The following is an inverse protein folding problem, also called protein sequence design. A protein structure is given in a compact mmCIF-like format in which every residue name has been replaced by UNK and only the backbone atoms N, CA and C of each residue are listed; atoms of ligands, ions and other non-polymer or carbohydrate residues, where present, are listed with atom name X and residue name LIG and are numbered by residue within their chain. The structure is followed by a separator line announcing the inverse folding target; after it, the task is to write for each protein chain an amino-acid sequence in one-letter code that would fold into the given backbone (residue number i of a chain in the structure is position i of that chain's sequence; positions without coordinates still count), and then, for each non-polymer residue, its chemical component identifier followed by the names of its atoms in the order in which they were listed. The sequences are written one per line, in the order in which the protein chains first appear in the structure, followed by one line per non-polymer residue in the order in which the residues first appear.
data_IF_272424464490
#
_entry.id   IF_272424464490
#
_cell.length_a   1.000
_cell.length_b   1.000
_cell.length_c   1.000
_cell.angle_alpha   90.00
_cell.angle_beta   90.00
_cell.angle_gamma   90.00
#
_symmetry.space_group_name_H-M   'P 1'
#
loop_
_entity.id
_entity.type
_entity.pdbx_description
1 polymer ?
#
# COMPACT_ATOMS: atom_id res chain seq x y z
N UNK A 1 -1.03 4.39 -19.16
CA UNK A 1 -2.00 4.31 -18.26
C UNK A 1 -1.60 3.88 -17.14
N UNK A 2 -2.48 4.93 -16.29
CA UNK A 2 -1.72 4.41 -14.25
C UNK A 2 -2.72 3.88 -14.13
N UNK A 3 -2.63 2.31 -13.73
CA UNK A 3 -3.24 1.84 -12.92
C UNK A 3 -3.28 1.73 -11.65
N UNK A 4 -3.59 2.91 -11.03
CA UNK A 4 -2.90 3.33 -9.45
C UNK A 4 -4.46 2.65 -8.47
N UNK A 5 -4.63 2.44 -7.73
CA UNK A 5 -4.88 2.01 -6.42
C UNK A 5 -5.22 2.13 -5.10
N UNK A 6 -5.99 2.74 -4.72
CA UNK A 6 -5.86 2.54 -2.80
C UNK A 6 -5.95 1.84 -2.19
N UNK A 7 -5.43 1.70 -1.42
CA UNK A 7 -5.39 0.32 -0.32
C UNK A 7 -5.39 0.77 0.66
N UNK A 8 -5.80 -0.34 1.93
CA UNK A 8 -5.34 0.57 2.98
C UNK A 8 -4.47 -0.49 3.84
N UNK A 9 -3.04 -0.10 4.49
CA UNK A 9 -2.70 -1.41 5.03
C UNK A 9 -2.92 -2.14 6.23
N UNK A 10 -3.15 -3.43 6.42
CA UNK A 10 -3.30 -4.36 7.28
C UNK A 10 -1.99 -4.91 7.95
N UNK A 11 -1.20 -4.76 7.57
CA UNK A 11 -0.01 -5.22 8.26
C UNK A 11 1.28 -5.08 7.55
N UNK A 12 2.07 -4.78 8.33
CA UNK A 12 3.92 -4.38 7.36
C UNK A 12 4.51 -5.48 7.78
N UNK A 13 5.38 -5.62 7.18
CA UNK A 13 6.95 -6.58 7.50
C UNK A 13 8.13 -5.94 6.46
N UNK A 14 8.85 -5.27 6.92
CA UNK A 14 10.10 -5.18 6.24
C UNK A 14 9.61 -4.40 5.63
N UNK A 15 10.00 -4.66 4.27
CA UNK A 15 9.88 -3.70 3.11
C UNK A 15 8.52 -4.28 1.95
N UNK A 16 7.93 -4.78 2.58
CA UNK A 16 6.49 -5.34 2.21
C UNK A 16 5.25 -5.06 3.00
N UNK A 17 3.96 -5.19 2.78
CA UNK A 17 2.83 -4.69 3.00
C UNK A 17 2.04 -5.32 3.26
N UNK A 18 0.99 -5.99 4.10
CA UNK A 18 -0.28 -6.28 2.88
C UNK A 18 -1.60 -5.22 3.02
N UNK A 19 -1.91 -4.95 1.64
CA UNK A 19 -2.89 -4.48 1.84
C UNK A 19 -3.81 -4.45 1.25
N UNK A 20 -5.05 -4.04 2.51
CA UNK A 20 -6.48 -4.81 1.72
C UNK A 20 -7.11 -3.23 0.70
N UNK A 21 -7.30 -4.28 -0.19
CA UNK A 21 -8.07 -3.29 -1.21
C UNK A 21 -9.24 -4.01 -1.01
N UNK A 22 -10.69 -3.35 -2.09
CA UNK A 22 -12.15 -3.51 -1.84
C UNK A 22 -12.45 -4.89 -1.79
N UNK A 23 -12.04 -5.85 -2.62
CA UNK A 23 -12.46 -7.05 -2.32
C UNK A 23 -11.13 -8.22 -2.05
N UNK A 24 -10.21 -7.65 -1.95
CA UNK A 24 -8.93 -8.98 -1.31
C UNK A 24 -7.40 -8.18 -0.80
N UNK A 25 -6.47 -8.63 -0.39
CA UNK A 25 -5.52 -8.50 -0.11
C UNK A 25 -4.50 -9.05 -0.81
N UNK A 26 -3.65 -8.13 -1.12
CA UNK A 26 -2.54 -8.18 -1.77
C UNK A 26 -1.19 -8.13 -0.80
N UNK A 27 -0.26 -8.43 -1.10
CA UNK A 27 1.15 -7.95 -0.81
C UNK A 27 1.59 -6.90 -1.80
N UNK A 28 2.18 -5.73 -1.02
CA UNK A 28 2.13 -4.63 -1.66
C UNK A 28 3.92 -4.55 -1.38
N UNK A 29 4.71 -4.02 -2.13
CA UNK A 29 6.18 -3.52 -2.04
C UNK A 29 5.99 -1.93 -1.55
N UNK A 30 6.64 -2.21 -0.44
CA UNK A 30 6.77 -0.27 0.44
C UNK A 30 7.58 -0.49 0.48
N UNK A 31 9.14 -0.31 -0.24
CA UNK A 31 10.51 -0.08 -0.05
C UNK A 31 10.53 1.76 -0.78
N UNK A 32 9.62 1.86 -0.96
CA UNK A 32 9.69 3.19 -1.86
C UNK A 32 9.04 4.36 -1.16
N UNK A 33 8.34 3.72 0.31
CA UNK A 33 7.96 4.63 1.06
C UNK A 33 8.07 4.42 2.05
N UNK A 34 8.96 5.14 3.39
CA UNK A 34 9.21 5.12 4.79
C UNK A 34 7.78 5.45 5.61
N UNK A 35 8.13 4.53 6.60
CA UNK A 35 7.38 5.33 8.28
C UNK A 35 5.58 4.79 7.95
N UNK A 36 5.22 4.18 6.85
CA UNK A 36 4.14 3.63 6.66
C UNK A 36 3.69 2.79 8.07
N UNK A 37 2.09 2.92 8.69
CA UNK A 37 1.79 2.05 9.57
C UNK A 37 0.45 1.40 9.33
N UNK A 38 0.07 0.23 9.79
CA UNK A 38 -1.26 -0.11 10.02
C UNK A 38 -2.04 0.87 9.80
N UNK A 39 -3.35 0.68 8.85
CA UNK A 39 -4.01 1.91 9.02
C UNK A 39 -4.04 2.44 7.87
N UNK A 40 -3.02 3.12 7.00
CA UNK A 40 -2.30 3.89 6.21
C UNK A 40 -2.80 3.71 4.92
N UNK A 41 -3.27 4.68 4.66
CA UNK A 41 -4.04 4.54 2.92
C UNK A 41 -2.95 4.72 1.83
N UNK A 42 -2.59 3.92 1.06
CA UNK A 42 -1.57 4.16 0.26
C UNK A 42 -1.67 4.13 -1.05
N UNK A 43 -1.12 4.78 -2.03
CA UNK A 43 -1.54 4.68 -3.05
C UNK A 43 -0.58 3.39 -3.69
N UNK A 44 -1.24 2.30 -4.89
CA UNK A 44 -0.44 1.34 -5.10
C UNK A 44 -0.13 1.49 -7.25
N UNK A 45 0.50 1.24 -7.26
CA UNK A 45 0.78 0.96 -8.89
C UNK A 45 1.44 -0.26 -9.17
N UNK A 46 0.63 -1.68 -9.41
CA UNK A 46 0.75 -1.92 -10.06
C UNK A 46 0.94 -3.24 -8.56
N UNK A 47 2.26 -3.93 -7.57
CA UNK A 47 2.66 -4.34 -6.48
C UNK A 47 3.82 -3.34 -5.96
N UNK A 48 3.27 -2.14 -5.89
CA UNK A 48 4.52 -1.51 -5.73
C UNK A 48 3.46 -0.30 -4.75
N UNK A 49 3.54 0.29 -3.88
CA UNK A 49 3.40 1.65 -3.34
C UNK A 49 4.18 2.95 -3.76
N UNK A 50 3.69 3.43 -4.43
CA UNK A 50 4.16 4.61 -4.93
C UNK A 50 3.73 5.84 -4.31
N UNK A 51 2.67 6.03 -3.15
CA UNK A 51 2.41 7.09 -2.29
C UNK A 51 1.67 7.39 -0.99
N UNK A 52 2.02 7.78 -0.52
CA UNK A 52 1.13 7.34 1.19
C UNK A 52 0.04 8.70 0.88
N UNK A 53 -1.54 8.43 1.16
CA UNK A 53 -2.37 8.77 1.11
C UNK A 53 -2.33 9.77 2.48
N UNK A 54 -2.80 11.25 3.19
CA UNK A 54 -2.79 11.60 4.31
C UNK A 54 -4.33 12.02 4.16
N UNK A 55 -4.93 11.73 5.37
CA UNK A 55 -6.62 12.51 5.17
C UNK A 55 -6.29 13.91 6.20
#
# INVERSE_FOLDING_TARGET
MCLAKVGKIVKTRGKEALVKFENRTEKIDISLIKGLKVNDKIVCSGKVAIEKLED
#
